data_IF_713451018493
#
_entry.id   IF_713451018493
#
_cell.length_a   1.000
_cell.length_b   1.000
_cell.length_c   1.000
_cell.angle_alpha   90.00
_cell.angle_beta   90.00
_cell.angle_gamma   90.00
#
_symmetry.space_group_name_H-M   'P 1'
#
loop_
_entity.id
_entity.type
_entity.pdbx_description
1 polymer ?
#
# COMPACT_ATOMS: atom_id res chain seq x y z
N UNK A 1 3.52 -20.58 -56.78
CA UNK A 1 3.24 -19.33 -57.13
C UNK A 1 1.91 -18.67 -55.99
N UNK A 2 1.82 -18.26 -54.71
CA UNK A 2 0.87 -18.22 -53.69
C UNK A 2 1.71 -17.00 -52.80
N UNK A 3 0.84 -15.51 -53.77
CA UNK A 3 1.35 -14.09 -53.48
C UNK A 3 0.49 -13.30 -52.36
N UNK A 4 1.00 -13.01 -51.56
CA UNK A 4 0.52 -11.84 -50.65
C UNK A 4 -1.20 -10.76 -51.24
N UNK A 5 -1.52 -10.30 -50.15
CA UNK A 5 -2.64 -9.41 -50.43
C UNK A 5 -3.25 -9.01 -49.42
N UNK A 6 -2.64 -8.22 -48.17
CA UNK A 6 -3.32 -7.77 -47.41
C UNK A 6 -3.92 -5.83 -48.09
N UNK A 7 -4.79 -5.34 -47.48
CA UNK A 7 -5.46 -4.23 -47.60
C UNK A 7 -6.73 -4.03 -47.98
N UNK A 8 -7.97 -3.33 -47.23
CA UNK A 8 -7.22 -2.39 -46.51
C UNK A 8 -8.79 -2.02 -45.75
N UNK A 9 -9.67 -0.53 -44.42
CA UNK A 9 -10.63 -0.45 -44.67
C UNK A 9 -10.37 0.95 -43.78
N UNK A 10 -11.12 1.51 -44.82
CA UNK A 10 -10.59 2.98 -44.83
C UNK A 10 -12.13 4.01 -44.13
N UNK A 11 -11.67 4.23 -42.68
CA UNK A 11 -12.68 4.99 -42.28
C UNK A 11 -13.64 6.04 -42.64
N UNK A 12 -15.16 6.54 -42.37
CA UNK A 12 -15.60 7.69 -41.73
C UNK A 12 -16.91 7.50 -41.27
N UNK A 13 -17.33 7.98 -40.33
CA UNK A 13 -18.99 8.26 -39.64
C UNK A 13 -18.79 8.96 -38.45
N UNK A 14 -18.89 10.49 -39.19
CA UNK A 14 -18.64 11.30 -37.64
C UNK A 14 -20.50 11.37 -36.73
N UNK A 15 -20.66 11.02 -35.65
CA UNK A 15 -22.15 11.67 -34.66
C UNK A 15 -21.45 12.52 -33.55
N UNK A 16 -21.27 13.85 -34.34
CA UNK A 16 -21.36 14.54 -32.78
C UNK A 16 -22.78 15.32 -32.00
N UNK A 17 -22.63 14.50 -30.88
CA UNK A 17 -23.42 15.94 -30.24
C UNK A 17 -23.58 15.79 -28.44
N UNK A 18 -22.63 16.62 -27.62
CA UNK A 18 -23.40 17.07 -26.44
C UNK A 18 -23.29 15.80 -24.63
N UNK A 19 -22.82 17.01 -23.79
CA UNK A 19 -22.43 17.81 -23.24
C UNK A 19 -22.04 17.77 -22.01
N UNK A 20 -21.42 18.38 -21.36
CA UNK A 20 -21.67 19.90 -19.89
C UNK A 20 -20.06 18.95 -19.20
N UNK A 21 -19.24 20.14 -18.84
CA UNK A 21 -18.81 21.09 -17.44
C UNK A 21 -18.51 19.70 -16.32
N UNK A 22 -16.83 19.87 -16.42
CA UNK A 22 -16.60 19.66 -14.95
C UNK A 22 -15.15 20.67 -14.87
N UNK A 23 -14.98 21.85 -15.54
CA UNK A 23 -13.80 22.73 -15.55
C UNK A 23 -14.47 23.13 -14.74
N UNK A 24 -14.01 23.47 -13.22
CA UNK A 24 -13.76 23.89 -11.71
C UNK A 24 -12.76 23.19 -11.16
N UNK A 25 -12.22 22.76 -11.36
CA UNK A 25 -11.15 22.28 -9.56
C UNK A 25 -9.52 22.29 -10.25
N UNK A 26 -9.10 22.75 -11.51
CA UNK A 26 -7.70 22.08 -12.21
C UNK A 26 -6.71 23.58 -11.89
N UNK A 27 -7.16 24.34 -10.77
CA UNK A 27 -6.24 25.92 -11.16
C UNK A 27 -5.91 26.07 -9.67
N UNK A 28 -6.26 25.71 -8.55
CA UNK A 28 -5.70 25.93 -7.19
C UNK A 28 -3.97 25.45 -6.70
N UNK A 29 -3.86 24.62 -7.30
CA UNK A 29 -2.46 23.54 -6.91
C UNK A 29 -1.38 24.34 -7.36
N UNK A 30 -1.32 24.49 -8.66
CA UNK A 30 0.01 24.93 -9.62
C UNK A 30 0.38 26.32 -9.17
N UNK A 31 -0.08 26.92 -8.23
CA UNK A 31 0.25 28.46 -7.94
C UNK A 31 1.15 27.76 -6.80
N UNK A 32 1.52 27.20 -6.01
CA UNK A 32 1.89 27.58 -4.67
C UNK A 32 3.56 26.95 -4.97
N UNK A 33 3.85 26.03 -5.62
CA UNK A 33 5.09 25.56 -6.31
C UNK A 33 6.30 26.71 -6.93
N UNK A 34 5.71 27.09 -7.73
CA UNK A 34 6.65 28.16 -8.80
C UNK A 34 7.00 29.25 -8.23
N UNK A 35 5.88 29.74 -6.89
CA UNK A 35 6.59 30.99 -5.69
C UNK A 35 7.51 30.51 -5.25
N UNK A 36 7.69 29.65 -4.85
CA UNK A 36 8.81 29.44 -3.56
C UNK A 36 10.17 28.19 -4.21
N UNK A 37 10.51 27.78 -5.88
CA UNK A 37 11.53 27.44 -6.11
C UNK A 37 12.13 28.97 -6.57
N UNK A 38 11.58 29.87 -7.19
CA UNK A 38 12.30 30.58 -7.69
C UNK A 38 12.58 32.10 -6.75
N UNK A 39 12.97 31.98 -5.66
CA UNK A 39 13.03 33.04 -4.71
C UNK A 39 14.72 32.68 -4.45
N UNK A 40 15.35 31.80 -4.34
CA UNK A 40 16.57 31.04 -3.98
C UNK A 40 17.80 31.46 -4.78
N UNK A 41 17.99 31.70 -5.92
CA UNK A 41 18.32 31.66 -7.21
C UNK A 41 18.69 33.29 -7.89
N UNK A 42 17.94 34.08 -7.51
CA UNK A 42 18.23 35.44 -8.61
C UNK A 42 18.21 36.76 -7.29
N UNK A 43 19.06 36.97 -6.51
CA UNK A 43 19.38 38.19 -5.99
C UNK A 43 20.93 38.71 -6.43
N UNK A 44 20.34 39.45 -7.72
CA UNK A 44 21.39 40.48 -8.74
C UNK A 44 20.81 40.57 -10.06
N UNK A 45 21.20 41.54 -10.26
CA UNK A 45 20.07 42.31 -11.55
C UNK A 45 19.45 42.37 -12.04
N UNK A 46 18.02 43.52 -11.46
CA UNK A 46 17.00 44.10 -12.14
C UNK A 46 16.82 43.78 -13.34
N UNK A 47 15.99 42.81 -13.79
CA UNK A 47 15.53 42.70 -15.40
C UNK A 47 14.09 42.45 -14.36
N UNK A 48 12.83 43.22 -15.53
CA UNK A 48 11.93 42.29 -15.14
C UNK A 48 11.36 41.20 -16.00
N UNK A 49 11.23 40.22 -15.32
CA UNK A 49 11.18 38.82 -15.56
C UNK A 49 9.32 38.78 -16.64
N UNK A 50 9.79 38.48 -17.93
CA UNK A 50 8.36 38.36 -18.38
C UNK A 50 8.40 37.40 -18.22
N UNK A 51 7.20 37.27 -18.13
CA UNK A 51 6.30 35.48 -18.06
C UNK A 51 5.92 34.91 -19.27
N UNK A 52 5.98 35.50 -20.01
CA UNK A 52 5.48 35.49 -22.00
C UNK A 52 7.10 34.46 -22.09
N UNK A 53 7.96 34.90 -21.65
CA UNK A 53 9.57 33.70 -22.14
C UNK A 53 9.47 32.86 -21.77
N UNK A 54 9.46 32.77 -20.13
CA UNK A 54 9.56 31.47 -19.57
C UNK A 54 8.63 30.23 -20.37
N UNK A 55 7.50 30.92 -20.59
CA UNK A 55 6.88 29.29 -20.80
C UNK A 55 6.67 29.17 -22.39
N UNK A 56 7.37 29.78 -23.25
CA UNK A 56 7.94 29.59 -24.57
C UNK A 56 9.27 28.70 -24.35
N UNK A 57 10.04 29.05 -23.45
CA UNK A 57 11.33 27.74 -23.12
C UNK A 57 11.03 26.78 -22.42
N UNK A 58 9.45 26.54 -22.00
CA UNK A 58 9.47 25.22 -21.73
C UNK A 58 8.57 24.39 -22.96
N UNK A 59 8.55 24.98 -24.12
CA UNK A 59 7.85 23.82 -25.33
C UNK A 59 8.64 23.35 -25.85
N UNK A 60 10.59 23.17 -25.65
CA UNK A 60 11.10 22.37 -25.73
C UNK A 60 10.99 21.36 -25.00
N UNK A 61 10.45 20.45 -25.86
CA UNK A 61 11.00 18.31 -25.41
C UNK A 61 10.30 18.00 -24.45
N UNK A 62 10.28 18.59 -23.06
CA UNK A 62 10.01 18.16 -21.81
C UNK A 62 8.90 16.75 -21.71
N UNK A 63 9.80 15.85 -22.67
CA UNK A 63 8.71 14.21 -22.63
C UNK A 63 8.62 14.35 -20.97
N UNK A 64 7.31 15.00 -20.92
CA UNK A 64 6.17 14.34 -20.12
C UNK A 64 6.68 12.86 -19.41
N UNK A 65 6.80 12.41 -17.79
CA UNK A 65 7.15 11.42 -16.94
C UNK A 65 6.12 10.23 -17.80
N UNK A 66 6.03 9.33 -18.15
CA UNK A 66 4.82 8.25 -18.84
C UNK A 66 3.49 8.77 -17.73
N UNK A 67 2.56 9.25 -17.96
CA UNK A 67 1.70 8.77 -17.01
C UNK A 67 1.25 7.78 -16.56
N UNK A 68 1.50 7.66 -14.63
CA UNK A 68 1.80 6.43 -14.19
C UNK A 68 0.56 6.26 -14.01
N UNK A 69 -0.84 5.09 -14.34
CA UNK A 69 -1.83 4.66 -14.26
C UNK A 69 -2.20 4.37 -13.06
N UNK A 70 -1.90 5.06 -11.88
CA UNK A 70 -2.34 4.51 -10.16
C UNK A 70 -3.33 3.58 -10.12
N UNK A 71 -4.41 3.75 -10.96
CA UNK A 71 -5.82 2.70 -10.87
C UNK A 71 -5.80 1.18 -11.41
N UNK A 72 -4.31 1.43 -12.10
CA UNK A 72 -4.29 0.01 -12.77
C UNK A 72 -4.39 -1.31 -12.08
N UNK A 73 -5.16 -1.78 -12.28
CA UNK A 73 -5.32 -3.36 -11.28
C UNK A 73 -4.02 -4.09 -11.33
N UNK A 74 -3.41 -4.09 -12.37
CA UNK A 74 -1.96 -5.12 -12.79
C UNK A 74 -0.67 -4.42 -12.54
N UNK A 75 0.26 -4.48 -11.78
CA UNK A 75 1.18 -4.59 -11.24
C UNK A 75 2.32 -5.15 -12.33
N UNK A 76 3.35 -3.74 -13.12
CA UNK A 76 4.30 -3.81 -13.90
C UNK A 76 5.66 -5.08 -13.22
N UNK A 77 6.50 -5.54 -14.22
CA UNK A 77 7.60 -6.66 -13.95
C UNK A 77 8.49 -5.56 -12.89
N UNK A 78 8.52 -4.54 -13.55
CA UNK A 78 9.66 -3.45 -13.16
C UNK A 78 9.19 -2.65 -11.84
N UNK A 79 8.13 -2.88 -11.24
CA UNK A 79 7.68 -1.93 -10.45
C UNK A 79 7.85 -2.72 -8.58
N UNK A 80 8.73 -1.31 -7.96
CA UNK A 80 9.23 -1.12 -7.10
C UNK A 80 8.40 -1.51 -5.69
N UNK A 81 9.07 -2.67 -5.18
CA UNK A 81 8.87 -2.95 -3.76
C UNK A 81 9.77 -3.50 -2.73
N UNK A 82 9.44 -3.94 -1.57
CA UNK A 82 10.23 -4.36 -0.30
C UNK A 82 9.76 -5.43 0.44
N UNK A 83 10.78 -6.32 0.33
CA UNK A 83 10.75 -7.45 0.79
C UNK A 83 10.91 -7.58 2.45
N UNK A 84 10.61 -8.27 3.27
CA UNK A 84 10.91 -8.37 4.86
C UNK A 84 11.04 -9.50 5.40
N UNK A 85 12.17 -9.98 5.99
CA UNK A 85 12.68 -11.40 6.30
C UNK A 85 11.94 -10.82 7.56
N UNK A 86 10.86 -11.86 8.45
CA UNK A 86 10.09 -12.22 9.35
C UNK A 86 10.42 -12.74 10.29
N UNK A 87 10.75 -12.87 11.60
CA UNK A 87 10.84 -13.93 12.70
C UNK A 87 9.06 -13.85 13.22
N UNK A 88 9.17 -15.37 12.97
CA UNK A 88 7.53 -16.07 13.25
C UNK A 88 7.41 -16.99 14.03
N UNK A 89 6.79 -17.89 14.58
CA UNK A 89 6.31 -18.87 15.57
C UNK A 89 4.89 -19.25 14.79
N UNK A 90 4.89 -20.50 13.96
CA UNK A 90 3.96 -21.42 14.39
C UNK A 90 3.41 -23.00 15.12
N UNK A 91 2.23 -22.91 15.67
CA UNK A 91 2.08 -23.86 16.40
C UNK A 91 1.64 -24.98 15.53
N UNK A 92 2.27 -26.20 15.98
CA UNK A 92 2.22 -27.65 15.58
C UNK A 92 0.97 -28.44 15.93
N UNK A 93 0.74 -29.53 15.80
CA UNK A 93 -0.50 -30.59 16.12
C UNK A 93 -0.30 -30.56 17.41
N UNK A 94 0.48 -30.42 17.80
CA UNK A 94 0.59 -30.75 19.64
C UNK A 94 0.47 -29.58 20.32
N UNK A 95 0.46 -28.37 19.51
CA UNK A 95 0.05 -26.92 20.35
C UNK A 95 1.42 -26.71 20.72
N UNK A 96 2.89 -26.99 20.49
CA UNK A 96 3.91 -26.80 20.70
C UNK A 96 4.60 -25.50 19.19
N UNK A 97 5.27 -24.40 20.09
CA UNK A 97 5.60 -22.88 18.96
C UNK A 97 7.19 -23.03 18.50
N UNK A 98 7.29 -23.53 16.69
CA UNK A 98 8.00 -23.61 15.96
C UNK A 98 8.43 -22.45 15.52
N UNK A 99 9.58 -22.29 15.67
CA UNK A 99 10.12 -21.21 14.91
C UNK A 99 10.63 -20.99 13.35
N UNK A 100 10.13 -19.85 12.67
CA UNK A 100 9.53 -20.01 11.33
C UNK A 100 10.50 -18.62 10.66
N UNK A 101 11.05 -18.53 9.82
CA UNK A 101 11.62 -17.25 8.74
C UNK A 101 10.72 -17.19 7.95
N UNK A 102 9.95 -15.91 7.65
CA UNK A 102 8.77 -15.86 6.53
C UNK A 102 9.57 -14.89 5.67
N UNK A 103 9.55 -14.71 4.11
CA UNK A 103 9.80 -13.55 3.29
C UNK A 103 8.26 -13.00 3.14
N UNK A 104 8.06 -11.63 3.31
CA UNK A 104 6.73 -10.96 3.47
C UNK A 104 7.07 -9.74 2.70
N UNK A 105 5.98 -9.48 2.01
CA UNK A 105 6.02 -7.90 0.73
C UNK A 105 5.54 -6.95 2.29
N UNK A 106 6.44 -6.08 2.41
CA UNK A 106 6.39 -4.81 3.14
C UNK A 106 5.77 -3.64 2.27
N UNK A 107 4.25 -3.39 3.22
CA UNK A 107 3.86 -2.05 2.40
C UNK A 107 4.37 -1.07 2.72
N UNK A 108 4.35 0.37 2.46
CA UNK A 108 4.86 1.85 2.64
C UNK A 108 4.62 1.74 4.03
N UNK A 109 3.43 1.82 4.56
CA UNK A 109 3.09 2.00 5.67
C UNK A 109 3.42 1.31 6.84
N UNK A 110 4.16 0.09 6.68
CA UNK A 110 4.96 -1.11 7.58
C UNK A 110 6.22 -0.38 7.64
N UNK A 111 6.64 0.10 6.18
CA UNK A 111 8.09 0.40 5.93
C UNK A 111 8.18 1.94 6.66
N UNK A 112 7.41 3.31 6.75
CA UNK A 112 7.44 3.81 7.43
C UNK A 112 7.88 4.21 8.89
N UNK A 113 6.79 3.15 9.20
CA UNK A 113 6.77 2.68 10.66
C UNK A 113 8.04 1.95 11.21
N UNK A 114 8.47 0.62 10.30
CA UNK A 114 10.45 0.42 10.84
C UNK A 114 11.42 1.43 10.95
N UNK A 115 11.01 2.49 9.78
CA UNK A 115 12.26 3.78 9.48
C UNK A 115 12.05 4.62 10.80
N UNK A 116 10.97 4.33 12.01
CA UNK A 116 10.92 4.93 12.91
C UNK A 116 11.16 4.98 13.96
N UNK A 117 11.86 3.35 13.79
CA UNK A 117 12.01 2.36 15.01
C UNK A 117 11.46 2.04 15.82
N UNK A 118 9.90 1.70 15.31
CA UNK A 118 9.36 0.67 15.98
C UNK A 118 9.43 -0.06 16.05
N UNK A 119 9.23 -1.22 17.46
CA UNK A 119 9.67 -2.81 17.36
C UNK A 119 9.26 -2.85 16.69
N UNK A 120 9.61 -4.48 15.70
CA UNK A 120 9.04 -5.37 14.70
C UNK A 120 9.54 -6.76 14.54
N UNK A 121 8.93 -7.79 14.04
CA UNK A 121 9.21 -9.10 13.96
C UNK A 121 9.88 -9.27 12.40
N UNK A 122 10.48 -7.68 12.05
CA UNK A 122 11.44 -8.17 10.76
C UNK A 122 12.78 -7.77 11.22
N UNK A 123 13.74 -8.99 11.09
CA UNK A 123 15.12 -8.98 10.57
C UNK A 123 15.82 -8.14 9.71
N UNK A 124 15.30 -8.21 8.61
CA UNK A 124 15.43 -7.58 7.63
C UNK A 124 15.17 -7.27 6.70
N UNK A 125 15.18 -5.96 5.91
CA UNK A 125 14.44 -5.70 4.87
C UNK A 125 15.39 -5.66 3.21
N UNK A 126 14.63 -5.81 1.96
CA UNK A 126 15.09 -5.63 0.87
C UNK A 126 14.53 -4.82 -0.42
N UNK A 127 14.63 -3.76 -0.79
CA UNK A 127 14.22 -3.65 -1.77
C UNK A 127 14.47 -4.00 -3.27
N UNK A 128 13.30 -4.34 -4.03
CA UNK A 128 13.62 -4.46 -5.50
C UNK A 128 12.54 -4.52 -6.28
N UNK A 129 12.42 -5.12 -7.40
CA UNK A 129 11.51 -5.37 -8.88
C UNK A 129 10.09 -6.37 -8.43
N UNK A 130 9.13 -5.93 -8.46
CA UNK A 130 8.01 -7.32 -8.48
C UNK A 130 8.22 -8.60 -9.24
N UNK A 131 8.73 -8.53 -10.76
CA UNK A 131 9.49 -9.94 -10.82
C UNK A 131 10.14 -10.82 -10.35
N UNK A 132 11.27 -9.80 -10.10
CA UNK A 132 12.14 -10.84 -8.98
C UNK A 132 11.55 -10.91 -7.74
N UNK A 133 10.76 -9.85 -7.12
CA UNK A 133 9.92 -10.89 -5.86
C UNK A 133 9.12 -12.15 -5.79
N UNK A 134 8.87 -12.25 -6.81
CA UNK A 134 7.83 -13.43 -7.70
C UNK A 134 8.54 -14.82 -7.18
N UNK A 135 9.65 -14.85 -7.58
CA UNK A 135 10.74 -15.67 -7.60
C UNK A 135 11.73 -16.07 -6.31
N UNK A 136 11.56 -17.18 -5.24
CA UNK A 136 12.78 -16.95 -4.39
C UNK A 136 13.82 -17.27 -4.73
N UNK A 137 14.64 -17.71 -5.75
CA UNK A 137 15.82 -17.87 -6.12
C UNK A 137 16.40 -17.05 -6.67
N UNK A 138 15.64 -15.35 -7.00
CA UNK A 138 15.79 -14.22 -7.53
C UNK A 138 16.30 -13.42 -6.46
N UNK A 139 15.90 -13.48 -5.19
CA UNK A 139 16.02 -13.06 -3.61
C UNK A 139 17.85 -13.13 -3.35
N UNK A 140 18.18 -11.90 -3.14
CA UNK A 140 19.56 -11.97 -2.72
C UNK A 140 20.33 -12.80 -1.75
N UNK A 141 21.38 -13.43 -1.89
CA UNK A 141 21.54 -14.15 -0.47
C UNK A 141 21.57 -13.69 0.79
N UNK A 142 22.66 -12.70 0.48
CA UNK A 142 22.89 -11.37 1.72
C UNK A 142 21.50 -11.12 2.27
N UNK A 143 20.27 -11.03 1.87
CA UNK A 143 19.09 -10.67 2.36
C UNK A 143 18.79 -11.97 3.36
N UNK A 144 19.12 -13.46 2.90
CA UNK A 144 18.61 -14.47 3.82
C UNK A 144 19.69 -15.32 5.01
N UNK A 145 21.14 -15.31 4.47
CA UNK A 145 21.96 -15.26 5.82
C UNK A 145 22.17 -16.93 5.44
N UNK A 146 21.95 -17.63 4.77
CA UNK A 146 21.51 -19.50 4.97
C UNK A 146 20.60 -19.70 5.71
N UNK A 147 19.42 -18.67 6.33
CA UNK A 147 18.23 -19.04 6.99
C UNK A 147 16.95 -19.73 6.45
N UNK A 148 16.43 -20.74 6.30
CA UNK A 148 15.67 -21.74 5.89
C UNK A 148 14.15 -20.96 5.89
N UNK A 149 14.35 -20.14 4.76
CA UNK A 149 12.65 -19.21 4.51
C UNK A 149 11.96 -20.47 3.62
N UNK A 150 10.71 -19.45 3.72
CA UNK A 150 9.08 -19.34 2.40
C UNK A 150 9.12 -18.78 2.68
N UNK A 151 7.91 -18.34 1.55
CA UNK A 151 6.55 -17.01 1.26
C UNK A 151 5.73 -16.93 2.24
N UNK A 152 5.13 -16.09 2.41
CA UNK A 152 4.19 -16.05 3.59
C UNK A 152 2.81 -16.75 3.07
N UNK A 153 1.89 -16.64 3.27
CA UNK A 153 0.52 -17.60 3.03
C UNK A 153 0.13 -16.03 2.21
N UNK A 154 -0.35 -16.18 0.74
CA UNK A 154 -0.97 -15.28 0.15
C UNK A 154 -0.03 -14.22 -0.33
N UNK A 155 1.46 -15.09 -0.47
CA UNK A 155 2.20 -14.21 -0.87
C UNK A 155 2.31 -13.33 -2.29
N UNK A 156 1.66 -14.03 -3.44
CA UNK A 156 1.16 -13.41 -4.70
C UNK A 156 0.61 -12.00 -4.77
N UNK A 157 -0.64 -12.57 -3.99
CA UNK A 157 -1.77 -11.07 -3.62
C UNK A 157 -1.17 -10.14 -2.74
N UNK A 158 -0.64 -10.71 -1.94
CA UNK A 158 -0.09 -9.61 -0.59
C UNK A 158 1.28 -8.87 -1.26
N UNK A 159 1.89 -9.54 -2.39
CA UNK A 159 3.21 -8.63 -3.20
C UNK A 159 2.59 -7.77 -4.37
N UNK A 160 1.34 -8.12 -4.94
CA UNK A 160 0.75 -6.60 -5.74
C UNK A 160 -0.06 -5.81 -4.90
N UNK A 161 -0.55 -6.03 -3.73
CA UNK A 161 -0.86 -5.49 -3.17
C UNK A 161 0.23 -3.82 -2.21
N UNK A 162 1.11 -4.76 -1.76
CA UNK A 162 2.27 -4.12 -1.07
C UNK A 162 3.19 -2.92 -2.18
N UNK A 163 3.29 -3.83 -3.68
CA UNK A 163 3.64 -2.89 -4.97
C UNK A 163 2.66 -1.83 -5.34
N UNK A 164 1.74 -1.94 -5.41
CA UNK A 164 0.31 -0.71 -5.49
C UNK A 164 0.96 0.61 -4.73
N UNK A 165 1.38 -0.15 -3.21
CA UNK A 165 1.07 1.39 -2.38
C UNK A 165 2.74 1.97 -2.86
N UNK A 166 3.68 1.76 -3.30
CA UNK A 166 4.72 2.15 -3.70
C UNK A 166 4.38 3.12 -4.55
N UNK A 167 3.67 2.59 -5.83
CA UNK A 167 3.17 3.02 -6.88
C UNK A 167 2.25 4.44 -6.62
N UNK A 168 1.46 4.56 -5.49
CA UNK A 168 1.00 5.43 -5.53
C UNK A 168 1.68 6.73 -4.39
N UNK A 169 2.60 6.04 -3.85
CA UNK A 169 3.71 6.83 -2.87
C UNK A 169 4.96 6.78 -2.92
N UNK A 170 5.23 8.09 -3.72
CA UNK A 170 6.85 7.30 -4.68
C UNK A 170 7.75 8.02 -3.49
N UNK A 171 7.30 9.06 -2.76
CA UNK A 171 8.29 9.02 -1.58
C UNK A 171 8.33 8.37 -0.50
N UNK A 172 7.80 7.27 -0.36
CA UNK A 172 8.10 6.47 0.37
C UNK A 172 8.82 4.97 -0.11
N UNK A 173 9.44 5.08 -1.20
CA UNK A 173 10.82 4.59 -1.64
C UNK A 173 11.91 4.47 -0.94
N UNK A 174 12.18 4.38 0.49
CA UNK A 174 13.67 4.79 1.06
C UNK A 174 14.68 4.27 0.86
N UNK A 175 14.27 2.80 0.21
CA UNK A 175 15.35 1.45 0.08
C UNK A 175 16.24 1.83 -1.24
N UNK A 176 17.14 1.93 -1.65
CA UNK A 176 17.55 1.82 -2.93
C UNK A 176 17.57 0.44 -3.45
N UNK A 177 17.51 -0.03 -4.86
CA UNK A 177 17.37 -1.30 -5.36
C UNK A 177 18.34 -1.71 -5.37
N UNK A 178 17.70 -3.26 -4.53
CA UNK A 178 19.24 -4.13 -4.33
C UNK A 178 19.86 -3.67 -3.17
N UNK A 179 19.41 -3.06 -2.28
CA UNK A 179 19.84 -2.73 -0.95
C UNK A 179 19.29 -3.63 0.54
N UNK A 180 19.99 -4.03 1.09
CA UNK A 180 19.74 -4.82 2.31
C UNK A 180 20.03 -3.63 3.28
N UNK A 181 18.72 -3.94 3.76
CA UNK A 181 18.60 -2.84 5.39
C UNK A 181 18.15 -3.66 6.34
N UNK A 182 19.60 -3.41 7.48
CA UNK A 182 19.74 -4.16 8.46
C UNK A 182 19.07 -3.50 9.69
N UNK A 183 19.26 -2.33 9.53
CA UNK A 183 19.24 -1.53 10.63
C UNK A 183 18.01 -1.08 11.27
N UNK A 184 17.02 -1.71 11.60
CA UNK A 184 15.91 -2.21 12.63
C UNK A 184 16.13 -3.20 13.39
N UNK A 185 14.85 -2.21 14.29
CA UNK A 185 14.40 -2.74 15.97
C UNK A 185 13.90 -4.10 16.33
N UNK A 186 14.16 -4.95 15.64
CA UNK A 186 13.92 -6.67 15.99
C UNK A 186 13.82 -6.57 17.42
N UNK A 187 12.72 -7.31 17.81
CA UNK A 187 11.85 -7.73 18.60
C UNK A 187 11.39 -8.92 18.82
N UNK A 188 11.57 -9.94 19.57
CA UNK A 188 10.83 -11.28 19.64
C UNK A 188 9.66 -11.07 20.78
N UNK A 189 9.85 -10.30 21.94
CA UNK A 189 8.78 -9.75 22.96
C UNK A 189 7.71 -10.18 22.24
N UNK A 190 7.03 -9.84 21.64
CA UNK A 190 5.55 -9.93 20.86
C UNK A 190 5.67 -11.44 20.00
N UNK A 191 4.95 -11.97 20.52
CA UNK A 191 5.41 -13.29 19.68
C UNK A 191 3.98 -13.15 18.51
N UNK A 192 4.76 -13.11 17.51
CA UNK A 192 3.86 -13.58 16.08
C UNK A 192 4.07 -14.75 15.74
N UNK A 193 2.58 -15.11 16.13
CA UNK A 193 1.98 -16.66 15.48
C UNK A 193 1.06 -16.55 14.72
N UNK A 194 1.65 -17.17 13.58
CA UNK A 194 1.13 -17.61 12.01
C UNK A 194 -0.38 -17.78 11.81
N UNK A 195 -0.62 -19.24 12.87
CA UNK A 195 -1.75 -20.02 12.64
C UNK A 195 -2.78 -19.85 13.53
N UNK A 196 -2.25 -18.52 14.38
CA UNK A 196 -3.30 -18.07 15.19
C UNK A 196 -4.70 -17.58 15.38
N UNK A 197 -5.71 -18.28 15.54
CA UNK A 197 -6.94 -17.85 15.35
C UNK A 197 -7.56 -17.07 16.09
N UNK A 198 -8.11 -16.01 16.68
CA UNK A 198 -8.75 -15.59 17.47
C UNK A 198 -10.12 -15.64 17.30
N UNK A 199 -10.56 -16.42 18.53
CA UNK A 199 -11.91 -16.83 18.55
C UNK A 199 -12.82 -16.20 19.82
N UNK A 200 -13.66 -15.01 19.31
CA UNK A 200 -13.57 -13.64 20.37
C UNK A 200 -15.06 -14.65 21.31
N UNK A 201 -14.71 -14.14 22.71
CA UNK A 201 -15.69 -14.82 23.77
C UNK A 201 -16.61 -13.99 23.95
N UNK A 202 -17.57 -14.32 24.49
CA UNK A 202 -18.95 -13.31 25.46
C UNK A 202 -18.37 -12.21 25.69
N UNK A 203 -17.38 -12.40 26.75
CA UNK A 203 -16.87 -12.06 27.28
C UNK A 203 -15.96 -10.27 26.54
N UNK A 204 -15.68 -10.67 25.53
CA UNK A 204 -15.05 -9.60 24.66
C UNK A 204 -15.97 -8.87 24.14
N UNK A 205 -17.29 -9.24 24.41
CA UNK A 205 -18.22 -8.42 23.41
C UNK A 205 -19.13 -6.89 24.72
N UNK A 206 -18.11 -6.22 24.21
CA UNK A 206 -17.90 -4.32 24.52
C UNK A 206 -19.53 -3.89 24.12
N UNK A 207 -20.68 -4.14 24.74
CA UNK A 207 -22.04 -3.43 24.42
C UNK A 207 -22.01 -2.29 23.80
N UNK A 208 -22.13 -2.21 22.65
CA UNK A 208 -22.42 -0.75 21.91
C UNK A 208 -23.18 0.33 22.73
N UNK A 209 -24.06 -0.48 23.59
CA UNK A 209 -25.46 0.28 24.14
C UNK A 209 -25.28 1.01 25.50
N UNK A 210 -24.37 1.66 25.47
CA UNK A 210 -24.70 2.44 27.01
C UNK A 210 -25.42 3.79 26.55
N UNK A 211 -25.57 4.41 25.05
CA UNK A 211 -26.68 5.16 24.63
C UNK A 211 -27.42 5.13 23.65
N UNK A 212 -27.55 3.82 23.29
CA UNK A 212 -29.19 3.34 22.89
C UNK A 212 -30.03 2.04 23.76
N UNK A 213 -29.95 2.16 25.05
CA UNK A 213 -30.89 2.51 25.99
C UNK A 213 -31.90 3.54 25.90
N UNK A 214 -32.26 4.18 24.57
CA UNK A 214 -33.78 5.55 24.31
C UNK A 214 -34.80 4.74 24.83
N UNK A 215 -35.34 3.62 24.77
CA UNK A 215 -36.42 2.65 25.38
C UNK A 215 -35.79 1.55 26.19
N UNK A 216 -35.73 1.76 27.53
CA UNK A 216 -35.75 1.48 28.21
C UNK A 216 -36.09 -0.13 28.78
N UNK A 217 -34.67 -0.86 28.54
CA UNK A 217 -35.94 -2.52 28.59
C UNK A 217 -35.35 -2.62 29.97
N UNK A 218 -36.55 -3.02 30.91
CA UNK A 218 -36.80 -3.23 32.24
C UNK A 218 -35.65 -4.61 31.76
N UNK A 219 -34.86 -4.59 33.37
CA UNK A 219 -33.75 -5.37 33.52
C UNK A 219 -34.34 -6.90 33.56
N UNK A 220 -33.75 -8.10 32.88
CA UNK A 220 -33.79 -9.03 32.40
C UNK A 220 -34.97 -9.59 33.93
N UNK A 221 -34.54 -9.49 34.81
CA UNK A 221 -34.88 -9.80 36.61
C UNK A 221 -36.59 -9.44 36.52
N UNK A 222 -37.02 -7.84 35.94
CA UNK A 222 -38.51 -7.14 36.38
C UNK A 222 -39.19 -8.05 34.91
N UNK A 223 -38.63 -8.06 34.13
CA UNK A 223 -38.99 -9.04 32.53
C UNK A 223 -39.66 -10.48 33.58
N UNK A 224 -39.05 -11.09 33.36
CA UNK A 224 -39.00 -12.38 34.17
C UNK A 224 -40.45 -12.65 35.37
N UNK A 225 -40.11 -11.26 36.11
CA UNK A 225 -41.41 -11.21 36.88
C UNK A 225 -42.84 -10.71 36.53
N UNK A 226 -42.42 -10.32 35.69
CA UNK A 226 -43.82 -9.86 34.83
C UNK A 226 -44.56 -11.10 33.86
N UNK A 227 -43.73 -12.18 33.51
CA UNK A 227 -44.31 -13.02 32.92
C UNK A 227 -44.67 -14.25 34.14
N UNK A 228 -44.08 -14.17 34.69
CA UNK A 228 -44.46 -14.76 36.56
C UNK A 228 -45.93 -14.50 37.04
N UNK A 229 -46.66 -12.87 36.87
CA UNK A 229 -47.50 -12.81 37.08
C UNK A 229 -48.33 -12.77 36.05
N UNK A 230 -48.30 -13.05 34.80
CA UNK A 230 -49.10 -12.96 33.94
C UNK A 230 -49.95 -14.63 33.35
N UNK A 231 -48.64 -15.68 34.41
CA UNK A 231 -48.89 -16.85 34.15
C UNK A 231 -49.89 -17.18 35.18
N UNK A 232 -49.70 -16.35 36.43
CA UNK A 232 -50.19 -17.24 37.28
C UNK A 232 -51.56 -16.15 37.94
N UNK A 233 -52.31 -15.47 37.02
CA UNK A 233 -53.47 -14.75 36.51
C UNK A 233 -54.48 -15.41 36.12
#
# INVERSE_FOLDING_TARGET
>A
MGGFGSLGFLVHGNFLKRNRNLNSVRVVFHNYFLRNVCKKSCFSVGKSFSYKAAVRASNDSATLPPEVDLFSEQVKPDEYTVLGLAFCFQRDSNGKLQELVVIEPVPTSTLETILQGVPTSYKRLVATVYSRAMDISSIPPAFVEDERVSFCENYSERLQAATRTYRARLEAKKIQLGEVYVTINFSTSPKRVLNEKFEPSFEDNVKQDISIDVYGRKKDEEVKSEIEKLYNA
#
